data_IF_700385177102
#
_entry.id   IF_700385177102
#
_cell.length_a   1.000
_cell.length_b   1.000
_cell.length_c   1.000
_cell.angle_alpha   90.00
_cell.angle_beta   90.00
_cell.angle_gamma   90.00
#
_symmetry.space_group_name_H-M   'P 1'
#
loop_
_entity.id
_entity.type
_entity.pdbx_description
1 polymer ?
#
# COMPACT_ATOMS: atom_id res chain seq x y z
N UNK A 1 -26.81 2.95 -11.72
CA UNK A 1 -25.56 2.01 -11.92
C UNK A 1 -24.67 2.71 -13.26
N UNK A 2 -25.18 3.25 -13.76
CA UNK A 2 -24.02 4.38 -14.51
C UNK A 2 -23.26 4.85 -14.05
N UNK A 3 -23.18 5.82 -13.29
CA UNK A 3 -22.36 6.41 -12.00
C UNK A 3 -21.12 5.74 -11.75
N UNK A 4 -21.49 4.64 -10.77
CA UNK A 4 -20.23 4.06 -9.84
C UNK A 4 -19.69 3.04 -10.90
N UNK A 5 -19.82 2.78 -12.21
CA UNK A 5 -19.08 1.73 -13.61
C UNK A 5 -18.55 3.28 -14.38
N UNK A 6 -18.44 4.41 -14.22
CA UNK A 6 -17.91 5.09 -14.56
C UNK A 6 -16.73 5.68 -13.56
N UNK A 7 -16.65 5.24 -12.31
CA UNK A 7 -15.34 5.47 -11.28
C UNK A 7 -14.65 4.94 -11.86
N UNK A 8 -13.07 4.83 -11.59
CA UNK A 8 -11.74 4.47 -11.98
C UNK A 8 -11.58 3.17 -10.80
N UNK A 9 -11.26 2.12 -11.16
CA UNK A 9 -10.44 0.41 -10.44
C UNK A 9 -9.89 0.98 -8.89
N UNK A 10 -9.85 1.01 -8.00
CA UNK A 10 -8.99 0.90 -6.88
C UNK A 10 -7.47 0.03 -7.46
N UNK A 11 -6.52 0.40 -7.51
CA UNK A 11 -5.31 -0.27 -7.61
C UNK A 11 -4.66 -0.26 -6.59
N UNK A 12 -2.92 -1.11 -6.64
CA UNK A 12 -2.05 -0.83 -5.37
C UNK A 12 -1.30 0.05 -6.51
N UNK A 13 -0.52 0.84 -6.13
CA UNK A 13 0.38 1.49 -6.56
C UNK A 13 1.49 2.36 -5.87
N UNK A 14 2.51 2.41 -5.60
CA UNK A 14 4.09 2.67 -4.46
C UNK A 14 3.54 4.54 -4.30
N UNK A 15 3.22 4.94 -5.59
CA UNK A 15 2.45 6.37 -5.69
C UNK A 15 1.02 6.73 -5.03
N UNK A 16 1.17 7.40 -3.73
CA UNK A 16 -0.13 8.05 -3.16
C UNK A 16 -0.97 8.55 -3.57
N UNK A 17 -1.75 8.22 -4.30
CA UNK A 17 -2.73 9.12 -5.55
C UNK A 17 -4.18 9.70 -4.42
N UNK A 18 -3.96 9.46 -3.19
CA UNK A 18 -5.53 8.90 -2.11
C UNK A 18 -6.71 8.12 -2.66
N UNK A 19 -7.76 8.20 -1.91
CA UNK A 19 -9.07 6.94 -2.13
C UNK A 19 -10.12 7.74 -2.51
N UNK A 20 -10.26 8.25 -3.99
CA UNK A 20 -11.38 8.60 -3.91
C UNK A 20 -12.82 8.41 -3.27
N UNK A 21 -13.04 6.72 -3.68
CA UNK A 21 -14.25 6.37 -3.16
C UNK A 21 -14.35 5.94 -1.75
N UNK A 22 -13.56 6.61 -0.71
CA UNK A 22 -13.65 6.78 0.63
C UNK A 22 -12.74 7.63 1.03
N UNK A 23 -12.59 8.89 0.70
CA UNK A 23 -12.25 10.59 0.69
C UNK A 23 -11.10 10.52 1.56
N UNK A 24 -10.05 9.75 1.50
CA UNK A 24 -9.20 9.77 2.59
C UNK A 24 -7.35 10.13 1.21
N UNK A 25 -7.07 11.15 1.93
CA UNK A 25 -5.75 12.03 1.28
C UNK A 25 -4.33 10.75 1.93
N UNK A 26 -4.87 9.48 2.41
CA UNK A 26 -3.98 8.70 2.85
C UNK A 26 -4.50 7.06 2.89
N UNK A 27 -4.10 6.41 1.75
CA UNK A 27 -4.92 5.03 2.44
C UNK A 27 -4.00 4.37 1.52
N UNK A 28 -3.71 2.81 2.49
CA UNK A 28 -2.85 1.59 2.26
C UNK A 28 -3.78 0.43 2.97
N UNK A 29 -3.43 -0.79 2.32
CA UNK A 29 -3.68 -2.16 3.25
C UNK A 29 -3.17 -2.79 3.85
N UNK A 30 -3.35 -3.33 5.24
CA UNK A 30 -2.18 -4.05 6.43
C UNK A 30 -2.77 -4.46 7.06
N UNK A 31 -4.10 -4.73 6.74
CA UNK A 31 -4.70 -5.59 8.09
C UNK A 31 -5.43 -7.39 7.76
N UNK A 32 -4.70 -7.64 6.24
CA UNK A 32 -4.26 -9.03 5.96
C UNK A 32 -3.92 -9.69 5.08
N UNK A 33 -2.47 -9.66 6.15
CA UNK A 33 -1.62 -10.24 5.54
C UNK A 33 -1.40 -11.51 4.83
N UNK A 34 -2.03 -12.13 5.55
CA UNK A 34 -2.17 -13.72 5.19
C UNK A 34 -2.75 -13.82 3.46
N UNK A 35 -3.59 -13.21 3.20
CA UNK A 35 -3.45 -13.33 2.23
C UNK A 35 -4.26 -12.08 1.09
N UNK A 36 -3.39 -10.97 1.21
CA UNK A 36 -2.45 -10.08 0.36
C UNK A 36 -1.33 -9.75 0.34
N UNK A 37 -0.79 -9.41 -0.62
CA UNK A 37 0.48 -9.47 -1.02
C UNK A 37 1.14 -8.14 -0.62
N UNK A 38 0.47 -7.28 -0.92
CA UNK A 38 0.67 -5.55 -0.58
C UNK A 38 0.82 -5.48 0.97
N UNK A 39 -0.30 -6.22 1.85
CA UNK A 39 -0.42 -5.92 3.52
C UNK A 39 1.25 -6.85 3.86
N UNK A 40 1.65 -7.64 2.73
CA UNK A 40 2.64 -8.70 3.60
C UNK A 40 3.71 -7.51 3.39
N UNK A 41 4.43 -6.73 2.32
CA UNK A 41 4.98 -5.92 2.34
C UNK A 41 5.24 -4.83 3.42
N UNK A 42 3.72 -4.46 3.84
CA UNK A 42 3.52 -3.08 4.46
C UNK A 42 3.86 -3.58 5.69
N UNK A 43 3.78 -4.53 6.11
CA UNK A 43 3.90 -4.82 7.78
C UNK A 43 5.37 -5.67 7.87
N UNK A 44 6.34 -5.71 6.76
CA UNK A 44 7.67 -5.96 6.10
C UNK A 44 8.37 -4.79 6.56
N UNK A 45 7.92 -3.65 5.85
CA UNK A 45 8.25 -2.33 5.53
C UNK A 45 7.94 -1.64 7.45
N UNK A 46 7.34 -1.92 7.87
CA UNK A 46 7.15 -0.92 9.41
C UNK A 46 8.28 -1.79 10.39
N UNK A 47 8.11 -2.90 10.35
CA UNK A 47 8.89 -3.76 11.13
C UNK A 47 10.50 -3.40 10.86
N UNK A 48 11.11 -3.29 9.69
CA UNK A 48 12.31 -2.70 9.39
C UNK A 48 12.32 -1.52 9.79
N UNK A 49 11.55 -0.38 9.60
CA UNK A 49 11.33 0.96 10.67
C UNK A 49 11.48 0.79 12.03
N UNK A 50 11.00 -0.26 12.34
CA UNK A 50 10.78 -0.04 13.94
C UNK A 50 11.73 -0.62 14.49
N UNK A 51 12.64 -1.32 13.78
CA UNK A 51 14.05 -1.83 13.99
C UNK A 51 15.11 -1.03 13.86
N UNK A 52 15.13 -0.06 12.96
CA UNK A 52 15.95 1.16 12.09
C UNK A 52 16.78 0.63 11.58
N UNK A 53 16.39 -0.94 10.46
CA UNK A 53 17.30 -1.07 9.64
C UNK A 53 16.96 -0.73 8.28
N UNK A 54 18.44 0.17 8.01
CA UNK A 54 17.26 0.77 6.86
C UNK A 54 18.45 0.10 5.25
N UNK A 55 19.14 -0.72 6.00
CA UNK A 55 19.04 -1.91 4.91
C UNK A 55 17.78 -2.89 4.08
N UNK A 56 17.34 -3.29 5.00
CA UNK A 56 16.58 -4.03 5.03
C UNK A 56 15.18 -3.06 4.14
N UNK A 57 14.75 -1.86 4.93
CA UNK A 57 14.22 -0.66 4.24
C UNK A 57 14.38 -0.30 2.54
N UNK A 58 15.62 -0.30 2.34
CA UNK A 58 16.31 0.48 1.11
C UNK A 58 15.85 -0.59 -0.10
N UNK A 59 16.23 -2.40 0.48
CA UNK A 59 16.31 -3.63 -0.08
C UNK A 59 14.28 -3.58 -0.63
N UNK A 60 13.36 -3.41 0.09
CA UNK A 60 12.34 -3.12 -0.16
C UNK A 60 11.86 -3.10 -0.77
N UNK A 61 12.17 -1.13 -0.79
CA UNK A 61 11.43 -0.14 -1.53
C UNK A 61 12.11 -0.34 -3.10
N UNK A 62 13.31 -0.82 -3.48
CA UNK A 62 13.98 -1.24 -4.53
C UNK A 62 13.07 -2.36 -5.51
N UNK A 63 12.06 -2.97 -4.50
CA UNK A 63 11.62 -4.15 -5.65
C UNK A 63 10.01 -3.43 -5.75
N UNK A 64 9.60 -2.23 -5.27
CA UNK A 64 8.44 -1.42 -5.70
C UNK A 64 8.23 -0.30 -6.78
N UNK A 65 9.85 -0.48 -7.27
CA UNK A 65 10.13 0.81 -8.01
C UNK A 65 9.48 0.30 -9.63
#
# INVERSE_FOLDING_TARGET
>A
KLIIRAQQQAVYDHENKGHFGLGFEHYTHFTSPIRRYSDLIVHRLLRAIKQHDEKTQKFILQDIE
#
